data_IF_328046750871
#
_entry.id   IF_328046750871
#
_cell.length_a   1.000
_cell.length_b   1.000
_cell.length_c   1.000
_cell.angle_alpha   90.00
_cell.angle_beta   90.00
_cell.angle_gamma   90.00
#
_symmetry.space_group_name_H-M   'P 1'
#
loop_
_entity.id
_entity.type
_entity.pdbx_description
1 polymer ?
#
# COMPACT_ATOMS: atom_id res chain seq x y z
N UNK A 1 9.82 -3.60 -26.42
CA UNK A 1 9.37 -3.91 -25.65
C UNK A 1 10.98 -3.39 -24.93
N UNK A 2 10.62 -2.68 -23.90
CA UNK A 2 9.69 -1.50 -23.40
C UNK A 2 10.10 -0.43 -22.39
N UNK A 3 11.15 0.48 -22.90
CA UNK A 3 12.13 1.35 -22.25
C UNK A 3 11.39 2.38 -20.91
N UNK A 4 10.03 2.49 -21.18
CA UNK A 4 9.06 3.52 -19.92
C UNK A 4 8.64 2.42 -19.15
N UNK A 5 8.72 1.06 -19.46
CA UNK A 5 8.52 0.50 -18.14
C UNK A 5 8.92 -0.25 -17.40
N UNK A 6 10.89 -0.03 -17.87
CA UNK A 6 11.83 -0.08 -17.30
C UNK A 6 12.00 0.96 -16.34
N UNK A 7 11.92 2.30 -16.76
CA UNK A 7 12.29 3.60 -16.17
C UNK A 7 11.13 3.81 -15.24
N UNK A 8 10.27 3.41 -15.59
CA UNK A 8 8.83 3.62 -14.26
C UNK A 8 9.50 2.43 -13.24
N UNK A 9 9.45 1.43 -13.50
CA UNK A 9 10.13 0.19 -12.48
C UNK A 9 11.41 0.74 -11.29
N UNK A 10 12.52 1.00 -12.35
CA UNK A 10 13.48 1.67 -11.73
C UNK A 10 13.47 3.14 -10.64
N UNK A 11 12.38 4.44 -10.86
CA UNK A 11 11.56 5.21 -10.41
C UNK A 11 11.34 4.19 -9.03
N UNK A 12 10.31 4.04 -9.58
CA UNK A 12 9.79 3.06 -8.29
C UNK A 12 10.55 2.22 -7.51
N UNK A 13 11.40 1.65 -7.79
CA UNK A 13 11.73 0.80 -6.87
C UNK A 13 13.61 1.93 -5.42
N UNK A 14 13.83 2.89 -6.58
CA UNK A 14 14.81 4.13 -6.14
C UNK A 14 14.12 4.62 -5.64
N UNK A 15 12.84 5.29 -5.43
CA UNK A 15 12.15 6.72 -4.58
C UNK A 15 10.97 6.43 -4.15
N UNK A 16 10.21 5.57 -4.85
CA UNK A 16 8.90 5.25 -4.27
C UNK A 16 8.83 4.60 -3.40
N UNK A 17 9.45 3.27 -3.40
CA UNK A 17 9.45 2.02 -2.27
C UNK A 17 9.80 2.58 -1.16
N UNK A 18 10.94 3.17 -1.17
CA UNK A 18 11.94 3.72 0.06
C UNK A 18 10.83 4.57 1.03
N UNK A 19 10.25 5.54 -0.25
CA UNK A 19 9.44 6.65 0.68
C UNK A 19 8.47 5.94 1.49
N UNK A 20 7.41 4.49 0.93
CA UNK A 20 6.43 4.14 1.13
C UNK A 20 6.39 3.19 2.28
N UNK A 21 7.90 2.73 2.25
CA UNK A 21 8.27 1.92 3.61
C UNK A 21 8.90 2.75 4.54
N UNK A 22 9.33 4.14 4.27
CA UNK A 22 9.46 4.76 5.41
C UNK A 22 8.00 5.26 6.52
N UNK A 23 6.80 5.98 5.34
CA UNK A 23 6.18 6.06 6.26
C UNK A 23 5.07 4.86 6.72
N UNK A 24 5.09 3.84 6.49
CA UNK A 24 4.63 2.91 6.67
C UNK A 24 5.35 1.93 8.09
N UNK A 25 6.53 2.46 8.11
CA UNK A 25 7.26 1.98 9.11
C UNK A 25 6.78 3.06 10.86
N UNK A 26 6.82 4.22 9.99
CA UNK A 26 6.65 5.12 11.52
C UNK A 26 5.27 4.75 11.78
N UNK A 27 4.57 4.11 11.64
CA UNK A 27 3.14 3.36 12.35
C UNK A 27 3.16 1.99 12.69
N UNK A 28 4.49 1.27 12.46
CA UNK A 28 5.00 -0.37 13.29
C UNK A 28 5.58 -0.09 14.62
N UNK A 29 5.90 0.83 15.11
CA UNK A 29 6.98 1.22 16.60
C UNK A 29 8.03 -0.08 16.24
N UNK A 30 9.02 -0.01 17.18
CA UNK A 30 10.13 -0.28 16.85
C UNK A 30 10.50 -1.50 17.61
N UNK A 31 9.52 -2.27 19.09
CA UNK A 31 9.46 -3.33 19.00
C UNK A 31 8.18 -3.90 19.86
N UNK A 32 7.69 -4.98 19.61
CA UNK A 32 6.55 -5.37 20.41
C UNK A 32 7.13 -7.07 20.51
N UNK A 33 6.81 -6.92 22.15
CA UNK A 33 7.25 -8.28 22.25
C UNK A 33 5.48 -8.51 23.27
N UNK A 34 4.79 -9.74 23.03
CA UNK A 34 3.86 -9.73 23.80
C UNK A 34 3.37 -11.31 24.38
N UNK A 35 3.68 -11.93 25.21
CA UNK A 35 3.69 -13.10 25.54
C UNK A 35 2.20 -13.64 24.76
N UNK A 36 1.16 -13.24 24.49
CA UNK A 36 0.05 -13.91 24.07
C UNK A 36 -0.19 -13.31 22.67
N UNK A 37 0.89 -12.46 21.86
CA UNK A 37 0.75 -11.86 20.71
C UNK A 37 1.20 -13.73 19.77
N UNK A 38 0.38 -13.73 19.11
CA UNK A 38 0.17 -14.76 17.53
C UNK A 38 1.75 -14.49 16.87
N UNK A 39 2.02 -13.62 17.16
CA UNK A 39 3.39 -13.18 15.62
C UNK A 39 4.21 -13.41 16.60
N UNK A 40 4.13 -13.62 17.78
CA UNK A 40 5.34 -13.27 19.11
C UNK A 40 6.46 -12.19 18.65
N UNK A 41 7.65 -12.35 18.46
CA UNK A 41 8.74 -11.02 18.64
C UNK A 41 8.76 -9.97 16.99
N UNK A 42 8.15 -8.94 16.93
CA UNK A 42 8.12 -8.47 16.21
C UNK A 42 8.82 -7.18 16.22
N UNK A 43 10.12 -6.59 15.15
CA UNK A 43 10.56 -5.59 14.82
C UNK A 43 10.28 -4.92 13.67
N UNK A 44 9.56 -3.60 13.50
CA UNK A 44 9.20 -2.66 12.52
C UNK A 44 8.31 -3.87 11.14
N UNK A 45 7.64 -3.99 11.90
CA UNK A 45 6.39 -4.81 11.65
C UNK A 45 6.26 -6.12 10.95
N UNK A 46 8.04 -6.56 10.97
CA UNK A 46 8.62 -8.13 10.95
C UNK A 46 8.30 -9.26 11.98
N UNK A 47 6.64 -9.90 12.05
CA UNK A 47 6.50 -11.07 12.95
C UNK A 47 7.52 -12.14 12.78
N UNK A 48 7.78 -13.05 13.80
CA UNK A 48 8.77 -14.36 14.45
C UNK A 48 8.33 -14.97 13.63
N UNK A 49 6.76 -15.44 13.88
CA UNK A 49 5.80 -16.67 13.57
C UNK A 49 5.62 -16.69 12.58
N UNK A 50 5.08 -15.59 12.24
CA UNK A 50 4.61 -15.10 10.35
C UNK A 50 5.72 -15.37 9.58
N UNK A 51 6.86 -15.45 9.51
CA UNK A 51 8.15 -15.39 9.05
C UNK A 51 9.06 -16.88 8.95
N UNK A 52 8.54 -17.21 10.24
CA UNK A 52 9.33 -18.71 10.66
C UNK A 52 10.20 -18.21 10.78
N UNK A 53 11.09 -17.28 11.54
CA UNK A 53 11.92 -16.67 12.23
C UNK A 53 12.20 -16.60 13.85
N UNK A 54 13.44 -16.45 14.43
CA UNK A 54 13.95 -16.75 15.90
C UNK A 54 13.93 -14.82 16.19
N UNK A 55 13.81 -14.54 17.33
CA UNK A 55 14.26 -13.55 17.52
C UNK A 55 15.32 -12.76 17.49
N UNK A 56 16.62 -13.34 17.43
CA UNK A 56 17.81 -13.76 17.10
C UNK A 56 18.23 -13.22 16.04
N UNK A 57 17.36 -13.91 14.89
CA UNK A 57 17.12 -13.88 13.43
C UNK A 57 16.50 -12.61 12.81
N UNK A 58 15.36 -12.28 13.37
CA UNK A 58 14.95 -10.49 13.31
C UNK A 58 15.98 -9.74 13.58
N UNK A 59 16.32 -9.96 14.74
CA UNK A 59 17.24 -8.70 15.46
C UNK A 59 18.90 -8.67 14.60
N UNK A 60 19.35 -9.50 13.98
CA UNK A 60 20.18 -9.56 13.19
C UNK A 60 20.23 -8.48 11.70
N UNK A 61 18.58 -8.73 11.24
CA UNK A 61 18.66 -7.96 9.88
C UNK A 61 18.98 -6.87 10.14
N UNK A 62 19.37 -5.67 8.93
CA UNK A 62 19.41 -4.39 8.94
C UNK A 62 18.14 -4.21 8.91
N UNK A 63 17.76 -2.65 8.57
CA UNK A 63 16.66 -2.20 8.43
C UNK A 63 15.74 -2.31 6.75
N UNK A 64 17.24 -2.42 5.77
CA UNK A 64 17.06 -2.69 3.99
C UNK A 64 16.16 -4.03 3.98
N UNK A 65 17.31 -5.05 4.75
CA UNK A 65 16.82 -6.34 4.80
C UNK A 65 15.15 -6.83 5.31
N UNK A 66 14.73 -5.84 6.46
CA UNK A 66 13.88 -6.17 7.10
C UNK A 66 12.52 -4.97 5.62
N UNK A 67 12.77 -4.28 5.52
CA UNK A 67 12.27 -3.67 4.10
C UNK A 67 12.31 -4.56 3.15
N UNK A 68 12.94 -5.62 2.70
CA UNK A 68 13.05 -5.96 1.66
C UNK A 68 11.58 -7.69 1.57
N UNK A 69 12.04 -7.69 2.97
CA UNK A 69 10.87 -9.19 3.10
C UNK A 69 9.80 -8.45 3.75
N UNK A 70 9.58 -7.36 3.62
CA UNK A 70 7.92 -6.82 3.89
C UNK A 70 7.23 -6.88 2.27
N UNK A 71 8.59 -5.69 1.23
CA UNK A 71 8.05 -5.69 -0.29
C UNK A 71 7.86 -7.25 -0.80
N UNK A 72 8.51 -8.14 -0.41
CA UNK A 72 8.75 -9.40 -1.17
C UNK A 72 7.14 -9.84 -0.83
N UNK A 73 6.42 -10.14 0.77
CA UNK A 73 5.01 -10.33 1.11
C UNK A 73 4.33 -9.56 0.64
N UNK A 74 4.16 -8.31 1.01
CA UNK A 74 2.85 -7.36 1.00
C UNK A 74 3.05 -6.30 -0.14
N UNK A 75 4.10 -6.28 -1.53
CA UNK A 75 3.97 -5.28 -2.41
C UNK A 75 4.27 -6.24 -3.74
N UNK A 76 5.11 -6.71 -3.90
CA UNK A 76 5.73 -7.60 -5.02
C UNK A 76 5.04 -8.76 -5.66
N UNK A 77 3.98 -9.26 -4.83
CA UNK A 77 2.80 -10.27 -5.31
C UNK A 77 1.74 -9.98 -5.85
N UNK A 78 1.64 -7.95 -5.75
CA UNK A 78 0.59 -7.66 -6.57
C UNK A 78 1.04 -6.45 -7.49
N UNK A 79 2.39 -6.44 -8.15
CA UNK A 79 2.99 -5.69 -8.68
C UNK A 79 2.87 -4.32 -8.42
N UNK A 80 3.04 -3.55 -6.86
CA UNK A 80 2.80 -2.73 -6.95
C UNK A 80 3.85 -1.69 -7.42
N UNK A 81 5.01 -1.82 -8.27
CA UNK A 81 5.70 -1.09 -9.26
C UNK A 81 5.13 -0.58 -10.03
N UNK A 82 4.07 -1.12 -10.43
CA UNK A 82 3.25 -1.15 -11.39
C UNK A 82 2.14 0.29 -11.42
N UNK A 83 2.10 0.02 -9.82
CA UNK A 83 0.78 1.11 -9.56
C UNK A 83 1.23 2.67 -9.43
N UNK A 84 0.45 3.57 -9.62
CA UNK A 84 0.57 5.02 -9.18
C UNK A 84 0.94 4.84 -7.42
N UNK A 85 1.61 5.71 -7.57
CA UNK A 85 2.22 6.22 -5.62
C UNK A 85 1.16 5.91 -4.78
N UNK A 86 0.36 6.49 -5.05
CA UNK A 86 -0.76 7.16 -3.99
C UNK A 86 -1.37 5.76 -3.61
N UNK A 87 -1.60 4.88 -5.00
CA UNK A 87 -2.59 3.71 -4.51
C UNK A 87 -1.54 2.84 -4.06
N UNK A 88 -0.45 2.92 -4.41
CA UNK A 88 0.50 1.79 -3.76
C UNK A 88 1.05 1.91 -2.48
N UNK A 89 1.00 3.35 -2.01
CA UNK A 89 1.23 3.71 -0.39
C UNK A 89 -0.20 3.27 0.12
N UNK A 90 -1.08 3.38 -0.45
CA UNK A 90 -2.28 3.19 0.51
C UNK A 90 -2.74 1.38 0.57
N UNK A 91 -2.73 0.82 -0.04
CA UNK A 91 -2.60 -0.63 -0.33
C UNK A 91 -1.40 -1.00 0.54
N UNK A 92 -0.16 -0.91 0.16
CA UNK A 92 1.18 -1.51 0.48
C UNK A 92 0.52 -1.67 2.08
N UNK A 93 0.45 -0.01 3.10
CA UNK A 93 0.49 0.36 4.24
C UNK A 93 -0.60 -0.53 4.80
N UNK A 94 -2.26 -0.61 4.31
CA UNK A 94 -3.58 -1.56 4.41
C UNK A 94 -2.65 -2.95 4.17
N UNK A 95 -2.56 -3.74 4.04
CA UNK A 95 -1.26 -5.38 3.22
C UNK A 95 -0.89 -5.56 4.21
N UNK A 96 0.18 -4.47 5.09
CA UNK A 96 0.95 -4.76 6.20
C UNK A 96 0.10 -4.93 7.44
N UNK A 97 -0.89 -3.61 7.58
CA UNK A 97 -1.33 -3.51 8.80
C UNK A 97 -2.54 -4.58 9.55
N UNK A 98 -3.31 -4.87 7.94
CA UNK A 98 -4.73 -5.74 8.36
C UNK A 98 -4.89 -6.78 7.45
N UNK A 99 -3.61 -7.12 7.06
CA UNK A 99 -3.27 -8.55 6.00
C UNK A 99 -3.45 -8.12 4.74
N UNK A 100 -3.19 -8.95 3.77
CA UNK A 100 -3.18 -8.33 2.55
C UNK A 100 -4.75 -9.40 2.05
N UNK A 101 -5.00 -10.48 2.18
CA UNK A 101 -6.37 -10.73 1.56
C UNK A 101 -7.50 -9.71 1.99
N UNK A 102 -7.48 -9.18 3.39
CA UNK A 102 -8.22 -8.16 3.41
C UNK A 102 -8.06 -7.05 2.41
N UNK A 103 -6.62 -6.50 2.65
CA UNK A 103 -6.42 -5.18 1.86
C UNK A 103 -7.27 -5.72 0.17
N UNK A 104 -6.95 -6.60 -0.78
CA UNK A 104 -7.32 -7.19 -1.50
C UNK A 104 -9.02 -6.88 -1.73
N UNK A 105 -9.73 -7.60 -0.87
CA UNK A 105 -11.05 -7.66 -1.13
C UNK A 105 -11.37 -6.16 -0.85
N UNK A 106 -10.99 -5.33 0.23
CA UNK A 106 -11.48 -3.92 0.33
C UNK A 106 -10.61 -3.19 -1.25
N UNK A 107 -9.95 -3.36 -1.41
CA UNK A 107 -9.41 -2.42 -3.01
C UNK A 107 -10.74 -3.56 -4.09
N UNK A 108 -10.86 -4.79 -4.26
CA UNK A 108 -11.86 -5.04 -5.30
C UNK A 108 -13.51 -4.70 -4.71
N UNK A 109 -13.59 -4.18 -3.42
CA UNK A 109 -14.97 -3.90 -3.17
C UNK A 109 -15.04 -2.08 -3.68
N UNK A 110 -14.09 -1.64 -3.49
CA UNK A 110 -13.85 -0.46 -3.75
C UNK A 110 -13.92 -0.05 -5.04
N UNK A 111 -13.20 -0.85 -5.95
CA UNK A 111 -13.42 -0.81 -7.34
C UNK A 111 -14.98 -0.84 -8.09
N UNK A 112 -15.28 -2.08 -7.15
CA UNK A 112 -16.70 -2.41 -8.03
C UNK A 112 -17.87 -1.14 -7.44
N UNK A 113 -17.89 -0.36 -6.13
CA UNK A 113 -18.53 0.87 -5.44
C UNK A 113 -18.59 2.26 -6.75
N UNK A 114 -16.98 2.02 -7.22
CA UNK A 114 -16.93 3.44 -8.63
C UNK A 114 -17.46 3.44 -9.56
N UNK A 115 -17.56 4.22 -10.38
CA UNK A 115 -17.87 4.15 -11.33
C UNK A 115 -16.53 4.51 -12.33
N UNK A 116 -15.68 3.60 -12.50
CA UNK A 116 -14.69 3.82 -13.25
C UNK A 116 -14.57 3.27 -14.21
N UNK A 117 -15.17 2.49 -15.20
CA UNK A 117 -15.33 1.65 -16.48
C UNK A 117 -14.65 0.67 -15.97
N UNK A 118 -14.05 -0.17 -14.64
CA UNK A 118 -13.58 -1.53 -14.13
C UNK A 118 -14.64 -2.37 -14.77
N UNK A 119 -14.19 -3.62 -14.86
CA UNK A 119 -14.96 -4.62 -14.63
C UNK A 119 -15.80 -5.36 -13.62
N UNK A 120 -16.95 -5.72 -13.21
CA UNK A 120 -17.26 -6.07 -12.02
C UNK A 120 -16.09 -7.18 -11.15
N UNK A 121 -15.80 -7.33 -10.24
CA UNK A 121 -14.68 -7.87 -9.85
C UNK A 121 -15.44 -9.04 -8.70
N UNK A 122 -15.30 -9.99 -8.40
CA UNK A 122 -15.34 -10.90 -7.52
C UNK A 122 -14.88 -10.36 -6.34
N UNK A 123 -15.30 -10.19 -4.77
CA UNK A 123 -14.98 -10.01 -3.55
C UNK A 123 -14.15 -10.84 -2.79
N UNK A 124 -13.25 -11.79 -3.55
CA UNK A 124 -12.50 -13.02 -2.66
C UNK A 124 -11.49 -12.65 -2.27
N UNK A 125 -10.63 -11.51 -2.14
CA UNK A 125 -9.37 -11.14 -2.03
C UNK A 125 -8.36 -11.49 -2.44
N UNK A 126 -8.28 -12.21 -3.74
CA UNK A 126 -7.47 -12.83 -4.34
C UNK A 126 -6.93 -11.57 -5.61
N UNK A 127 -5.55 -11.67 -5.19
CA UNK A 127 -5.35 -10.70 -6.45
C UNK A 127 -4.76 -11.50 -7.74
N UNK A 128 -5.46 -11.79 -8.77
CA UNK A 128 -5.40 -11.96 -10.07
C UNK A 128 -5.84 -11.58 -11.25
N UNK A 129 -5.72 -12.30 -12.28
CA UNK A 129 -6.10 -11.53 -13.58
C UNK A 129 -6.87 -9.90 -14.10
N UNK A 130 -7.94 -10.57 -13.60
CA UNK A 130 -9.20 -9.73 -13.10
C UNK A 130 -8.95 -8.35 -12.53
N UNK A 131 -8.40 -8.48 -11.47
CA UNK A 131 -8.33 -7.27 -10.56
C UNK A 131 -6.75 -7.03 -10.61
N UNK A 132 -5.90 -7.33 -11.59
CA UNK A 132 -5.13 -6.88 -11.94
C UNK A 132 -5.46 -5.60 -13.62
N UNK A 133 -6.41 -6.47 -14.34
CA UNK A 133 -6.73 -6.09 -14.92
C UNK A 133 -7.38 -4.56 -14.75
N UNK A 134 -8.43 -4.74 -13.62
CA UNK A 134 -9.52 -3.49 -13.18
C UNK A 134 -8.98 -2.60 -12.74
N UNK A 135 -7.74 -2.90 -12.18
CA UNK A 135 -6.48 -1.77 -12.42
C UNK A 135 -5.42 -0.99 -13.15
N UNK A 136 -5.54 -1.51 -14.16
CA UNK A 136 -5.03 -0.97 -15.11
C UNK A 136 -5.64 -0.26 -16.04
N UNK A 137 -7.29 -0.66 -16.20
CA UNK A 137 -8.35 0.31 -16.54
C UNK A 137 -8.32 1.38 -15.65
N UNK A 138 -8.36 1.10 -14.21
CA UNK A 138 -8.90 2.74 -13.61
C UNK A 138 -7.60 3.39 -13.92
N UNK A 139 -6.25 3.22 -13.66
CA UNK A 139 -5.24 3.87 -14.06
C UNK A 139 -4.97 4.91 -15.64
N UNK A 140 -5.55 4.02 -16.68
CA UNK A 140 -5.42 4.67 -17.70
C UNK A 140 -6.87 5.38 -18.11
N UNK A 141 -8.10 5.58 -17.48
CA UNK A 141 -9.59 5.86 -17.93
C UNK A 141 -9.95 7.09 -16.85
N UNK A 142 -9.22 7.77 -16.36
CA UNK A 142 -9.74 8.79 -15.29
C UNK A 142 -9.27 10.46 -15.64
N UNK A 143 -10.13 11.06 -15.04
CA UNK A 143 -9.98 12.41 -14.27
C UNK A 143 -9.15 12.12 -13.18
N UNK A 144 -7.77 11.60 -13.12
CA UNK A 144 -7.25 10.80 -12.60
C UNK A 144 -6.97 11.08 -10.46
N UNK A 145 -7.21 12.73 -10.54
CA UNK A 145 -7.70 13.03 -9.03
C UNK A 145 -8.63 13.01 -8.69
N UNK A 146 -9.71 13.34 -8.90
CA UNK A 146 -11.22 13.24 -8.81
C UNK A 146 -11.19 11.57 -8.28
N UNK A 147 -11.09 10.43 -9.32
CA UNK A 147 -11.61 9.30 -9.25
C UNK A 147 -10.48 8.63 -8.46
N UNK A 148 -9.08 9.00 -8.79
CA UNK A 148 -8.42 8.87 -7.01
C UNK A 148 -8.88 9.03 -5.46
N UNK A 149 -9.31 10.28 -5.44
CA UNK A 149 -9.70 10.64 -4.52
C UNK A 149 -11.56 9.98 -3.83
N UNK A 150 -12.32 9.51 -4.66
CA UNK A 150 -13.34 8.80 -4.57
C UNK A 150 -12.52 6.99 -4.49
N UNK A 151 -11.77 6.23 -5.18
CA UNK A 151 -11.25 5.01 -4.72
C UNK A 151 -10.85 5.15 -3.45
N UNK A 152 -9.64 6.54 -3.02
CA UNK A 152 -9.05 6.01 -1.77
C UNK A 152 -9.89 6.36 -0.67
N UNK A 153 -10.99 7.46 -1.04
CA UNK A 153 -12.00 7.37 -0.11
C UNK A 153 -12.61 6.20 0.61
N UNK A 154 -13.45 5.52 -0.56
CA UNK A 154 -14.03 4.29 0.00
C UNK A 154 -12.79 3.28 0.42
N UNK A 155 -11.99 2.77 -0.10
CA UNK A 155 -10.98 2.07 0.47
C UNK A 155 -10.62 2.07 1.91
N UNK A 156 -10.09 3.67 2.14
CA UNK A 156 -10.18 4.27 3.94
C UNK A 156 -11.16 3.75 4.47
N UNK A 157 -12.80 4.09 4.28
CA UNK A 157 -13.89 3.79 4.81
C UNK A 157 -14.03 2.17 5.11
N UNK A 158 -13.72 1.39 4.39
CA UNK A 158 -13.62 -0.24 4.27
C UNK A 158 -12.71 -0.25 5.46
N UNK A 159 -10.87 0.14 5.37
CA UNK A 159 -10.46 -0.14 6.12
C UNK A 159 -10.66 0.44 7.45
N UNK A 160 -11.38 1.65 7.76
CA UNK A 160 -11.89 2.07 9.35
C UNK A 160 -13.37 1.26 9.75
N UNK A 161 -14.33 0.47 9.05
CA UNK A 161 -15.13 0.21 9.09
C UNK A 161 -14.28 -1.46 9.69
N UNK A 162 -13.44 -2.21 9.03
CA UNK A 162 -12.67 -3.21 9.88
C UNK A 162 -12.16 -3.09 10.55
N UNK A 163 -11.40 -2.15 11.38
CA UNK A 163 -11.21 -1.63 12.63
C UNK A 163 -11.63 -1.67 13.92
N UNK A 164 -13.22 -0.91 13.25
CA UNK A 164 -14.18 -0.69 14.32
C UNK A 164 -14.78 -2.30 14.34
N UNK A 165 -14.93 -3.02 14.08
CA UNK A 165 -14.87 -4.42 14.34
C UNK A 165 -14.13 -5.63 14.66
N UNK A 166 -12.77 -5.26 14.18
CA UNK A 166 -12.40 -6.00 15.24
C UNK A 166 -11.56 -5.52 16.11
N UNK A 167 -11.35 -4.42 16.87
CA UNK A 167 -10.05 -4.54 17.78
C UNK A 167 -11.16 -3.28 18.73
N UNK A 168 -10.32 -3.26 20.06
CA UNK A 168 -11.40 -1.80 20.96
C UNK A 168 -11.30 -0.82 20.44
N UNK A 169 -12.01 -0.02 21.27
CA UNK A 169 -12.30 1.39 21.26
C UNK A 169 -10.84 1.92 21.96
N UNK A 170 -10.57 1.59 22.85
CA UNK A 170 -9.00 2.53 23.43
C UNK A 170 -7.91 2.07 21.73
N UNK A 171 -8.04 1.34 21.21
CA UNK A 171 -7.10 1.36 19.84
C UNK A 171 -7.54 2.26 18.71
N UNK A 172 -8.60 2.32 18.66
CA UNK A 172 -9.51 3.06 17.61
C UNK A 172 -8.59 4.68 17.22
N UNK A 173 -8.39 5.47 18.41
CA UNK A 173 -7.90 6.60 17.81
C UNK A 173 -6.67 6.64 17.39
N UNK A 174 -5.66 5.26 17.51
CA UNK A 174 -4.14 5.44 17.13
C UNK A 174 -4.27 5.01 15.20
N UNK A 175 -5.92 3.37 15.51
CA UNK A 175 -5.41 3.72 13.90
C UNK A 175 -6.45 4.82 12.89
N UNK A 176 -7.26 5.13 13.91
CA UNK A 176 -7.91 6.40 12.78
C UNK A 176 -6.52 7.46 12.53
N UNK A 177 -5.50 7.88 13.45
CA UNK A 177 -4.36 9.11 13.18
C UNK A 177 -3.70 8.22 11.97
N UNK A 178 -3.44 6.70 12.23
CA UNK A 178 -2.48 6.22 11.06
C UNK A 178 -3.32 6.41 9.00
N UNK A 179 -4.80 5.96 9.18
CA UNK A 179 -5.28 6.00 8.29
C UNK A 179 -5.85 7.65 7.37
N UNK A 180 -5.50 8.26 8.66
CA UNK A 180 -5.89 9.99 8.24
C UNK A 180 -4.49 10.59 7.32
N UNK A 181 -3.40 9.92 8.24
CA UNK A 181 -2.16 10.59 7.60
C UNK A 181 -1.90 9.61 6.51
N UNK A 182 -1.93 8.03 6.11
CA UNK A 182 -2.03 7.78 5.16
C UNK A 182 -2.70 7.85 3.60
N UNK A 183 -3.72 8.61 4.26
CA UNK A 183 -4.68 8.76 3.16
C UNK A 183 -4.29 10.38 2.28
N UNK A 184 -3.72 11.37 3.48
CA UNK A 184 -3.35 12.46 2.88
C UNK A 184 -1.94 12.15 1.79
N UNK A 185 -1.37 11.64 2.50
CA UNK A 185 -0.08 11.21 2.04
C UNK A 185 -0.05 10.33 0.58
N UNK A 186 -1.31 9.75 0.76
CA UNK A 186 -1.10 9.06 -0.53
C UNK A 186 -2.63 10.13 -1.80
N UNK A 187 -2.60 10.75 -1.18
CA UNK A 187 -3.48 11.65 -1.78
C UNK A 187 -2.75 12.93 -2.82
N UNK A 188 -1.40 13.04 -1.76
CA UNK A 188 -0.37 13.82 -2.34
C UNK A 188 0.71 13.15 -3.22
N UNK A 189 1.12 12.26 -3.04
CA UNK A 189 1.83 11.13 -3.95
C UNK A 189 1.04 11.23 -5.03
N UNK A 190 -0.23 11.26 -5.29
CA UNK A 190 -0.83 11.28 -6.42
C UNK A 190 -0.85 12.37 -7.09
N UNK A 191 -1.47 13.47 -6.83
CA UNK A 191 -1.25 14.31 -7.28
C UNK A 191 0.37 14.45 -7.98
N UNK A 192 1.54 14.66 -7.24
CA UNK A 192 2.81 15.30 -7.42
C UNK A 192 3.10 14.09 -8.74
N UNK A 193 2.54 12.50 -8.87
CA UNK A 193 3.03 12.10 -9.92
C UNK A 193 2.04 12.35 -10.94
N UNK A 194 0.69 13.36 -10.79
CA UNK A 194 0.06 13.46 -12.31
C UNK A 194 0.48 14.14 -12.84
N UNK A 195 1.11 15.18 -11.83
CA UNK A 195 1.96 16.69 -12.38
C UNK A 195 3.26 15.98 -13.70
N UNK A 196 3.98 15.35 -12.72
CA UNK A 196 5.03 14.15 -13.73
C UNK A 196 4.75 13.88 -14.72
N UNK A 197 3.66 13.14 -15.03
CA UNK A 197 3.25 12.21 -16.00
C UNK A 197 2.36 13.40 -16.83
N UNK A 198 1.25 14.34 -16.49
CA UNK A 198 0.91 14.78 -17.76
C UNK A 198 1.94 15.65 -17.81
N UNK A 199 2.74 16.41 -17.20
CA UNK A 199 4.56 17.47 -17.95
C UNK A 199 4.99 16.38 -18.51
N UNK A 200 4.89 14.63 -18.92
CA UNK A 200 5.58 13.91 -19.15
C UNK A 200 5.67 14.22 -21.08
N UNK A 201 4.20 15.01 -21.60
CA UNK A 201 4.37 15.73 -22.81
C UNK A 201 5.13 16.65 -23.23
N UNK A 202 5.95 16.95 -22.11
CA UNK A 202 6.91 18.30 -21.71
C UNK A 202 7.79 18.45 -20.57
N UNK A 203 7.97 17.16 -20.12
CA UNK A 203 8.48 17.30 -18.79
C UNK A 203 10.38 16.89 -18.80
N UNK A 204 11.19 17.54 -17.77
CA UNK A 204 12.55 17.25 -17.42
C UNK A 204 12.69 17.44 -15.95
N UNK A 205 12.19 16.09 -15.67
CA UNK A 205 12.42 15.28 -14.05
C UNK A 205 11.97 16.80 -12.90
N UNK A 206 12.12 15.87 -11.64
CA UNK A 206 11.29 16.35 -10.82
C UNK A 206 12.71 17.35 -10.00
N UNK A 207 11.96 18.43 -9.48
CA UNK A 207 13.01 19.29 -8.23
C UNK A 207 11.88 18.98 -7.02
N UNK A 208 12.48 18.11 -6.15
CA UNK A 208 12.24 17.84 -4.63
C UNK A 208 13.26 19.08 -3.80
N UNK A 209 12.25 19.84 -2.77
CA UNK A 209 12.78 20.92 -1.60
C UNK A 209 12.81 19.84 -0.99
#
# INVERSE_FOLDING_TARGET
MDDNASQYSHIFFRTVLPYIQKQVAKWEGNVVHHPDDPGGFTRRGLAANYNNMTQEEIMSLDEEQIDLILYDKYGKPYNLYLWSPGLALAFYDCSVNQGPTAAVKMLQTALNRGDFGTPTLVVDGIYGSKTEQAINIYQETSVRNYNFRQLLTEFCALRMERYGRKYKESFMLGWSRRLMDISYLAHQLEDEWQLCVGEADNFKGPILH
#
